data_IF_258344239726
#
_entry.id   IF_258344239726
#
_cell.length_a   1.000
_cell.length_b   1.000
_cell.length_c   1.000
_cell.angle_alpha   90.00
_cell.angle_beta   90.00
_cell.angle_gamma   90.00
#
_symmetry.space_group_name_H-M   'P 1'
#
loop_
_entity.id
_entity.type
_entity.pdbx_description
1 polymer ?
#
# COMPACT_ATOMS: atom_id res chain seq x y z
N UNK A 1 -40.80 -9.48 55.50
CA UNK A 1 -39.81 -10.24 54.09
C UNK A 1 -39.75 -9.27 53.17
N UNK A 2 -38.07 -9.71 52.84
CA UNK A 2 -37.77 -8.53 51.84
C UNK A 2 -37.73 -7.55 51.46
N UNK A 3 -37.37 -6.09 52.09
CA UNK A 3 -35.82 -5.58 51.87
C UNK A 3 -34.86 -6.34 50.57
N UNK A 4 -34.65 -5.36 49.94
CA UNK A 4 -33.85 -5.02 49.08
C UNK A 4 -33.93 -5.44 47.40
N UNK A 5 -34.00 -4.15 46.41
CA UNK A 5 -33.22 -3.98 45.45
C UNK A 5 -33.29 -2.72 44.80
N UNK A 6 -32.65 -1.59 44.86
CA UNK A 6 -31.06 -1.93 44.76
C UNK A 6 -30.47 -2.52 43.51
N UNK A 7 -30.61 -1.36 42.93
CA UNK A 7 -29.64 -0.96 41.32
C UNK A 7 -29.65 0.06 40.54
N UNK A 8 -28.84 1.60 40.95
CA UNK A 8 -28.58 2.39 40.49
C UNK A 8 -27.45 1.53 39.24
N UNK A 9 -28.55 1.85 37.83
CA UNK A 9 -27.02 2.22 36.70
C UNK A 9 -27.69 3.87 35.46
N UNK A 10 -28.14 4.45 36.07
CA UNK A 10 -27.68 5.78 35.46
C UNK A 10 -26.24 5.26 34.10
N UNK A 11 -26.80 5.12 32.90
CA UNK A 11 -25.35 5.23 31.77
C UNK A 11 -26.52 5.99 30.68
N UNK A 12 -25.78 7.88 31.20
CA UNK A 12 -25.74 8.82 30.06
C UNK A 12 -25.04 7.92 28.77
N UNK A 13 -25.48 7.70 27.92
CA UNK A 13 -24.65 7.94 26.50
C UNK A 13 -24.01 9.32 26.79
N UNK A 14 -22.94 9.64 27.02
CA UNK A 14 -22.41 10.82 27.35
C UNK A 14 -22.30 10.99 25.58
N UNK A 15 -22.72 12.51 25.45
CA UNK A 15 -22.49 12.86 23.76
C UNK A 15 -21.95 13.64 23.59
N UNK A 16 -20.59 12.89 24.14
CA UNK A 16 -18.97 14.01 23.84
C UNK A 16 -18.11 12.48 23.14
N UNK A 17 -18.57 11.00 23.08
CA UNK A 17 -18.03 10.01 22.36
C UNK A 17 -18.08 9.80 20.60
N UNK A 18 -18.44 11.15 20.28
CA UNK A 18 -18.44 11.28 19.00
C UNK A 18 -16.73 10.61 18.91
N UNK A 19 -16.59 9.39 18.52
CA UNK A 19 -15.18 9.24 17.66
C UNK A 19 -15.48 10.27 16.60
N UNK A 20 -14.04 10.64 17.05
CA UNK A 20 -13.76 12.28 16.22
C UNK A 20 -13.28 11.33 15.13
N UNK A 21 -14.38 10.90 14.10
CA UNK A 21 -13.67 10.18 12.68
C UNK A 21 -12.75 10.98 12.36
N UNK A 22 -11.37 11.09 12.43
CA UNK A 22 -10.44 11.48 11.91
C UNK A 22 -10.37 11.75 10.63
N UNK A 23 -10.11 13.39 10.55
CA UNK A 23 -10.54 13.71 9.12
C UNK A 23 -8.78 13.12 8.33
N UNK A 24 -9.22 11.47 7.82
CA UNK A 24 -8.66 10.87 7.15
C UNK A 24 -8.50 11.35 5.60
N UNK A 25 -7.93 12.42 5.28
CA UNK A 25 -6.93 12.75 4.13
C UNK A 25 -6.30 10.99 3.45
N UNK A 26 -7.30 11.06 1.98
CA UNK A 26 -7.07 9.68 1.53
C UNK A 26 -5.64 9.86 1.13
N UNK A 27 -5.17 8.41 1.92
CA UNK A 27 -3.79 7.86 1.53
C UNK A 27 -3.42 7.31 0.11
N UNK A 28 -2.35 8.52 -0.21
CA UNK A 28 -2.23 7.80 -1.94
C UNK A 28 -1.90 6.44 -1.98
N UNK A 29 -3.31 5.79 -2.99
CA UNK A 29 -3.26 4.27 -3.34
C UNK A 29 -2.50 2.93 -3.66
N UNK A 30 -1.43 4.57 -4.26
CA UNK A 30 0.00 3.93 -4.76
C UNK A 30 1.09 5.02 -5.17
N UNK A 31 2.27 4.71 -4.96
CA UNK A 31 3.58 5.80 -4.60
C UNK A 31 4.02 5.00 -6.22
N UNK A 32 4.59 6.51 -6.71
CA UNK A 32 5.26 6.03 -8.17
C UNK A 32 7.05 6.14 -7.79
N UNK A 33 7.59 5.97 -8.81
CA UNK A 33 9.22 6.08 -8.34
C UNK A 33 10.01 6.56 -7.84
N UNK A 34 9.60 8.15 -7.96
CA UNK A 34 9.75 9.24 -7.56
C UNK A 34 9.56 9.69 -6.18
N UNK A 35 8.12 8.98 -6.01
CA UNK A 35 8.26 9.17 -4.26
C UNK A 35 8.31 8.17 -3.53
N UNK A 36 9.22 7.22 -4.17
CA UNK A 36 9.73 5.79 -3.28
C UNK A 36 11.16 6.62 -3.12
N UNK A 37 11.53 7.28 -4.47
CA UNK A 37 13.15 7.33 -4.07
C UNK A 37 12.57 8.53 -3.03
N UNK A 38 11.96 9.40 -3.04
CA UNK A 38 11.54 10.66 -2.21
C UNK A 38 11.71 10.30 -0.49
N UNK A 39 10.93 8.77 -0.35
CA UNK A 39 10.61 8.26 0.75
C UNK A 39 11.89 7.77 1.66
N UNK A 40 12.05 6.74 0.11
CA UNK A 40 13.68 5.76 0.96
C UNK A 40 15.13 6.44 1.21
N UNK A 41 15.00 7.96 0.56
CA UNK A 41 16.35 8.39 0.01
C UNK A 41 17.67 7.28 -0.81
N UNK A 42 16.56 6.40 -1.34
CA UNK A 42 17.52 5.82 -2.19
C UNK A 42 17.75 6.17 -3.62
N UNK A 43 18.13 6.54 -4.35
CA UNK A 43 18.92 6.15 -5.55
C UNK A 43 18.21 5.43 -6.66
N UNK A 44 17.16 5.68 -7.87
CA UNK A 44 16.37 4.54 -8.57
C UNK A 44 17.17 3.37 -9.05
N UNK A 45 18.31 3.16 -9.15
CA UNK A 45 19.09 2.27 -9.18
C UNK A 45 19.32 1.83 -8.22
N UNK A 46 19.61 1.90 -7.44
CA UNK A 46 19.41 0.85 -5.90
C UNK A 46 18.22 0.15 -5.59
N UNK A 47 16.75 1.15 -5.63
CA UNK A 47 15.86 0.72 -5.66
C UNK A 47 15.89 -0.94 -6.50
N UNK A 48 15.83 -0.82 -7.59
CA UNK A 48 15.63 -1.54 -8.87
C UNK A 48 16.87 -2.47 -8.26
N UNK A 49 18.00 -2.35 -8.08
CA UNK A 49 18.70 -3.52 -7.49
C UNK A 49 18.43 -4.51 -6.42
N UNK A 50 18.00 -4.09 -5.37
CA UNK A 50 17.10 -4.37 -4.12
C UNK A 50 15.62 -5.19 -4.45
N UNK A 51 14.80 -4.51 -5.73
CA UNK A 51 14.15 -5.41 -6.21
C UNK A 51 14.61 -7.00 -6.30
N UNK A 52 15.55 -6.44 -7.42
CA UNK A 52 16.39 -7.71 -8.01
C UNK A 52 16.91 -8.87 -6.60
N UNK A 53 17.26 -8.21 -5.79
CA UNK A 53 17.48 -9.14 -4.78
C UNK A 53 16.71 -9.69 -3.74
N UNK A 54 14.98 -9.20 -4.17
CA UNK A 54 14.09 -9.84 -3.31
C UNK A 54 14.16 -8.95 -1.33
N UNK A 55 15.08 -8.12 -2.04
CA UNK A 55 14.71 -7.40 -0.94
C UNK A 55 14.03 -5.68 -0.59
N UNK A 56 13.68 -5.67 -1.60
CA UNK A 56 12.22 -4.79 -1.48
C UNK A 56 11.32 -4.74 -1.66
N UNK A 57 10.19 -4.36 -1.88
CA UNK A 57 8.71 -4.59 -2.65
C UNK A 57 8.34 -4.44 -4.20
N UNK A 58 8.36 -5.57 -4.74
CA UNK A 58 7.80 -5.45 -6.21
C UNK A 58 6.61 -4.04 -6.31
N UNK A 59 7.24 -3.51 -7.93
CA UNK A 59 6.23 -2.86 -8.42
C UNK A 59 5.00 -3.70 -9.21
N UNK A 60 3.50 -2.65 -8.50
CA UNK A 60 2.44 -3.68 -9.23
C UNK A 60 2.08 -2.45 -10.22
N UNK A 61 2.04 -3.39 -11.57
CA UNK A 61 1.67 -2.74 -12.57
C UNK A 61 0.45 -2.34 -12.51
N UNK A 62 0.17 -0.95 -12.66
CA UNK A 62 -1.63 -0.33 -12.77
C UNK A 62 -1.65 -0.25 -14.30
N UNK A 63 -1.19 -0.80 -15.40
CA UNK A 63 -1.33 -1.19 -16.72
C UNK A 63 -0.72 -0.04 -17.53
N UNK A 64 -0.56 -0.73 -19.11
CA UNK A 64 0.67 0.01 -19.79
C UNK A 64 2.01 0.38 -19.04
N UNK A 65 3.27 1.80 -19.01
CA UNK A 65 4.02 1.97 -18.32
C UNK A 65 3.85 2.68 -17.29
N UNK A 66 2.66 2.08 -16.35
CA UNK A 66 2.33 2.77 -14.92
C UNK A 66 2.47 1.63 -14.25
N UNK A 67 3.34 1.86 -13.31
CA UNK A 67 3.82 1.36 -12.01
C UNK A 67 3.67 2.20 -10.92
N UNK A 68 3.59 1.19 -9.66
CA UNK A 68 3.43 1.74 -8.53
C UNK A 68 3.77 0.56 -7.28
N UNK A 69 4.07 1.53 -5.65
CA UNK A 69 4.16 0.52 -4.37
C UNK A 69 3.06 0.61 -3.47
N UNK A 70 2.12 0.44 -3.64
CA UNK A 70 1.37 0.19 -2.21
C UNK A 70 1.83 0.72 -0.94
N UNK A 71 0.43 1.51 -0.52
CA UNK A 71 1.58 2.07 0.81
C UNK A 71 1.91 1.07 2.48
N UNK A 72 0.87 0.14 2.57
CA UNK A 72 1.16 -1.07 3.46
C UNK A 72 2.48 -1.51 2.64
N UNK A 73 2.98 -2.56 1.78
CA UNK A 73 4.26 -2.92 1.23
C UNK A 73 5.35 -2.01 1.53
N UNK A 74 5.38 -0.55 1.63
CA UNK A 74 6.71 0.41 1.16
C UNK A 74 6.35 0.42 3.03
N UNK A 75 5.34 0.85 3.78
CA UNK A 75 5.65 0.95 5.24
C UNK A 75 6.52 -0.43 6.02
N UNK A 76 5.60 -2.01 5.44
CA UNK A 76 6.38 -2.85 5.77
C UNK A 76 8.03 -2.81 5.23
N UNK A 77 8.43 -2.67 4.24
CA UNK A 77 10.07 -2.25 4.52
C UNK A 77 10.79 -1.18 5.32
N UNK A 78 10.00 -0.40 5.25
CA UNK A 78 10.24 0.91 6.22
C UNK A 78 10.19 0.64 7.50
N UNK A 79 9.47 -0.84 8.07
CA UNK A 79 9.40 -0.87 9.62
C UNK A 79 10.78 -1.35 9.49
N UNK A 80 11.15 -2.26 8.57
CA UNK A 80 12.34 -3.44 9.08
C UNK A 80 13.22 -3.59 7.61
N UNK A 81 14.00 -2.58 7.11
CA UNK A 81 14.49 -2.82 5.59
C UNK A 81 15.22 -3.94 5.68
N UNK A 82 16.39 -4.67 7.01
CA UNK A 82 17.77 -5.41 6.40
C UNK A 82 16.22 -7.03 6.63
N UNK A 83 15.33 -6.65 7.52
CA UNK A 83 15.01 -8.31 7.37
C UNK A 83 13.68 -8.35 6.51
N UNK A 84 13.19 -7.75 5.57
CA UNK A 84 12.41 -7.47 5.17
C UNK A 84 12.79 -8.38 3.70
N UNK A 85 11.29 -9.56 3.64
CA UNK A 85 11.72 -10.30 2.46
C UNK A 85 10.10 -10.51 1.86
N UNK A 86 9.91 -10.26 0.33
CA UNK A 86 8.83 -10.09 -0.07
C UNK A 86 8.47 -11.79 -0.46
N UNK A 87 7.31 -11.39 0.46
CA UNK A 87 6.25 -12.92 0.95
C UNK A 87 5.66 -13.01 -0.62
N UNK A 88 5.30 -12.62 -1.41
CA UNK A 88 4.48 -12.44 -2.43
C UNK A 88 5.05 -11.91 -3.57
N UNK A 89 5.82 -13.46 -4.87
CA UNK A 89 5.37 -13.47 -6.25
C UNK A 89 4.19 -13.82 -6.36
N UNK A 90 3.22 -13.37 -6.95
CA UNK A 90 1.84 -13.60 -7.64
C UNK A 90 0.70 -12.82 -7.33
N UNK A 91 -0.45 -12.55 -8.18
CA UNK A 91 -0.21 -13.46 -9.30
C UNK A 91 0.11 -12.44 -10.56
N UNK A 92 1.12 -12.95 -11.47
CA UNK A 92 1.55 -13.01 -12.61
C UNK A 92 -0.05 -11.72 -13.26
N UNK A 93 0.19 -10.53 -13.55
CA UNK A 93 -0.39 -10.03 -14.30
C UNK A 93 -0.85 -10.70 -15.76
N UNK A 94 -1.36 -11.93 -15.76
CA UNK A 94 -1.96 -12.29 -17.19
C UNK A 94 -3.01 -11.64 -18.07
N UNK A 95 -2.05 -10.81 -18.28
CA UNK A 95 -2.49 -9.70 -19.20
C UNK A 95 -2.39 -10.46 -21.08
N UNK A 96 -3.45 -11.37 -20.90
CA UNK A 96 -3.41 -12.20 -21.79
C UNK A 96 -3.14 -11.41 -23.36
N UNK A 97 -2.34 -11.93 -24.05
CA UNK A 97 -1.56 -11.10 -25.32
C UNK A 97 -2.47 -12.09 -26.64
N UNK A 98 -3.58 -11.19 -26.47
CA UNK A 98 -4.30 -11.73 -27.58
C UNK A 98 -4.84 -10.18 -28.50
N UNK A 99 -4.14 -8.78 -29.07
CA UNK A 99 -3.93 -8.09 -30.24
C UNK A 99 -2.49 -8.17 -30.87
N UNK A 100 -2.30 -9.10 -31.66
CA UNK A 100 -1.47 -8.64 -32.74
C UNK A 100 -2.15 -7.45 -33.89
N UNK A 101 -1.63 -6.21 -33.38
CA UNK A 101 -2.08 -4.95 -34.11
C UNK A 101 -0.60 -5.09 -34.72
N UNK A 102 -0.62 -5.29 -36.00
CA UNK A 102 0.29 -4.54 -37.00
C UNK A 102 1.44 -3.46 -36.62
N UNK A 103 2.59 -4.21 -37.21
CA UNK A 103 4.07 -2.75 -37.50
C UNK A 103 3.67 -1.16 -38.51
N UNK A 104 3.76 -0.61 -38.02
CA UNK A 104 3.74 0.64 -39.34
C UNK A 104 4.85 2.04 -39.21
N UNK A 105 5.72 2.01 -39.32
CA UNK A 105 6.86 2.87 -39.43
C UNK A 105 6.74 4.12 -38.66
N UNK A 106 7.74 4.35 -38.02
CA UNK A 106 8.20 5.92 -38.85
C UNK A 106 9.43 6.68 -37.27
N UNK A 107 10.62 5.99 -37.64
CA UNK A 107 11.57 6.64 -36.89
C UNK A 107 12.38 7.50 -38.25
N UNK A 108 12.22 9.20 -38.11
CA UNK A 108 13.41 9.63 -38.94
C UNK A 108 14.14 10.73 -37.99
#
# INVERSE_FOLDING_TARGET
MHMSRGIAMSQALHPADRPVTALTLPTPAFFRMVDVVRITALSRATVYRRIAEGRFPPPVHLGGRACGWTPSDLQRWIDDPQSYRSVTAGPRTAVDSRSRGSCSNACS
#
